data_IF_153085910233
#
_entry.id   IF_153085910233
#
_cell.length_a   1.000
_cell.length_b   1.000
_cell.length_c   1.000
_cell.angle_alpha   90.00
_cell.angle_beta   90.00
_cell.angle_gamma   90.00
#
_symmetry.space_group_name_H-M   'P 1'
#
loop_
_entity.id
_entity.type
_entity.pdbx_description
1 polymer ?
#
# COMPACT_ATOMS: atom_id res chain seq x y z
N UNK A 1 -1.65 26.80 -2.56
CA UNK A 1 -0.97 25.61 -2.02
C UNK A 1 -0.87 25.76 -0.72
N UNK A 2 -1.19 26.58 -0.28
CA UNK A 2 -1.49 26.22 1.50
C UNK A 2 -2.33 25.46 1.98
N UNK A 3 -3.85 25.39 1.34
CA UNK A 3 -4.75 24.81 1.97
C UNK A 3 -4.41 22.83 1.96
N UNK A 4 -3.55 22.75 0.75
CA UNK A 4 -2.93 21.81 -0.04
C UNK A 4 -2.06 20.61 0.98
N UNK A 5 -0.97 21.53 1.54
CA UNK A 5 -0.17 21.28 2.69
C UNK A 5 -1.09 21.02 3.97
N UNK A 6 -1.93 22.41 4.15
CA UNK A 6 -3.18 21.58 5.35
C UNK A 6 -3.44 20.02 5.70
N UNK A 7 -4.20 19.47 4.36
CA UNK A 7 -4.57 18.42 4.00
C UNK A 7 -3.12 17.51 4.09
N UNK A 8 -2.19 17.45 3.06
CA UNK A 8 -1.38 16.90 3.32
C UNK A 8 -0.70 16.14 4.74
N UNK A 9 -0.60 17.61 5.53
CA UNK A 9 -0.29 17.47 6.96
C UNK A 9 -0.94 17.08 7.86
N UNK A 10 -2.32 17.01 7.19
CA UNK A 10 -3.19 16.11 8.22
C UNK A 10 -3.22 14.94 7.93
N UNK A 11 -3.84 14.00 6.88
CA UNK A 11 -3.10 13.36 6.74
C UNK A 11 -1.66 12.45 7.34
N UNK A 12 -1.23 13.26 7.06
CA UNK A 12 0.50 13.10 7.72
C UNK A 12 0.14 12.48 9.28
N UNK A 13 0.15 13.86 9.87
CA UNK A 13 -0.55 14.13 11.10
C UNK A 13 -1.31 12.69 11.35
N UNK A 14 -2.28 12.70 10.74
CA UNK A 14 -3.41 10.98 11.64
C UNK A 14 -2.92 10.13 11.15
N UNK A 15 -1.73 9.68 10.17
CA UNK A 15 -1.00 8.43 9.86
C UNK A 15 0.24 8.36 11.34
N UNK A 16 1.08 9.49 11.30
CA UNK A 16 1.74 9.21 12.63
C UNK A 16 0.95 8.60 14.01
N UNK A 17 -0.32 9.71 13.92
CA UNK A 17 -0.69 8.82 15.44
C UNK A 17 -1.06 7.61 15.00
N UNK A 18 -1.86 7.01 14.11
CA UNK A 18 -2.34 5.58 14.01
C UNK A 18 -1.17 4.53 14.33
N UNK A 19 0.47 5.27 13.46
CA UNK A 19 1.23 4.43 13.38
C UNK A 19 1.77 4.28 15.09
N UNK A 20 2.13 5.38 15.99
CA UNK A 20 2.43 5.32 16.85
C UNK A 20 1.73 4.93 17.94
N UNK A 21 0.23 4.69 17.86
CA UNK A 21 -0.66 3.72 18.58
C UNK A 21 -0.49 2.10 17.96
N UNK A 22 -0.20 1.94 17.07
CA UNK A 22 0.50 0.82 16.31
C UNK A 22 1.54 0.40 17.35
N UNK A 23 2.75 1.02 17.11
CA UNK A 23 3.84 0.92 17.52
C UNK A 23 4.18 0.49 19.25
N UNK A 24 2.89 1.57 19.86
CA UNK A 24 2.62 1.74 21.26
C UNK A 24 1.60 0.37 21.74
N UNK A 25 0.69 -0.03 21.06
CA UNK A 25 -0.55 -1.30 20.96
C UNK A 25 0.42 -2.58 20.78
N UNK A 26 2.17 -2.55 20.37
CA UNK A 26 2.69 -4.05 19.65
C UNK A 26 1.75 -3.85 18.32
N UNK A 27 1.05 -3.56 17.75
CA UNK A 27 0.50 -4.16 16.72
C UNK A 27 1.57 -4.07 15.54
N UNK A 28 2.28 -3.49 15.82
CA UNK A 28 3.28 -2.80 14.47
C UNK A 28 4.49 -4.03 14.56
N UNK A 29 4.42 -4.63 15.46
CA UNK A 29 5.60 -5.50 15.96
C UNK A 29 5.39 -6.49 15.00
N UNK A 30 6.91 -6.83 14.01
CA UNK A 30 6.69 -7.76 13.00
C UNK A 30 6.63 -9.24 12.98
N UNK A 31 6.78 -9.75 14.36
CA UNK A 31 6.40 -10.77 15.00
C UNK A 31 5.15 -11.66 15.43
N UNK A 32 4.63 -10.72 15.15
CA UNK A 32 2.73 -11.13 15.70
C UNK A 32 2.05 -11.43 13.86
N UNK A 33 2.38 -10.44 13.16
CA UNK A 33 2.33 -11.25 11.86
C UNK A 33 2.82 -12.22 11.21
N UNK A 34 4.03 -12.26 11.50
CA UNK A 34 4.85 -13.38 10.94
C UNK A 34 4.58 -15.09 11.79
N UNK A 35 4.08 -14.58 13.45
CA UNK A 35 3.44 -15.83 14.02
C UNK A 35 1.93 -16.06 13.70
N UNK A 36 1.66 -15.47 13.16
CA UNK A 36 -0.41 -15.63 12.25
C UNK A 36 0.34 -16.57 11.10
N UNK A 37 1.32 -15.74 10.25
CA UNK A 37 1.81 -16.32 9.27
C UNK A 37 1.92 -17.77 9.06
N UNK A 38 2.92 -17.57 10.42
CA UNK A 38 3.24 -19.56 10.46
C UNK A 38 2.43 -20.54 10.74
N UNK A 39 1.50 -19.94 11.71
CA UNK A 39 0.72 -20.29 12.12
C UNK A 39 -0.19 -21.62 11.17
N UNK A 40 -0.50 -20.67 9.83
CA UNK A 40 -0.93 -21.37 8.79
C UNK A 40 -0.03 -22.88 8.23
N UNK A 41 -1.28 -24.03 8.01
CA UNK A 41 -0.47 -24.95 8.02
C UNK A 41 -0.63 -25.19 6.33
N UNK A 42 -1.47 -24.70 5.39
CA UNK A 42 -2.10 -25.41 3.68
C UNK A 42 -1.04 -24.28 3.12
N UNK A 43 -0.57 -24.29 2.49
CA UNK A 43 0.03 -23.26 1.19
C UNK A 43 -1.18 -22.49 0.70
N UNK A 44 -2.49 -23.39 0.85
CA UNK A 44 -3.62 -22.16 0.47
C UNK A 44 -3.77 -21.17 1.09
N UNK A 45 -3.48 -21.43 2.41
CA UNK A 45 -3.44 -20.86 3.53
C UNK A 45 -3.04 -19.72 3.66
N UNK A 46 -1.75 -19.73 3.75
CA UNK A 46 -0.33 -18.98 3.53
C UNK A 46 -0.71 -17.77 2.24
N UNK A 47 -1.30 -18.48 1.26
CA UNK A 47 -1.50 -17.64 -0.11
C UNK A 47 -2.47 -16.19 0.17
N UNK A 48 -3.74 -17.35 0.79
CA UNK A 48 -5.20 -15.85 1.19
C UNK A 48 -4.68 -15.05 2.40
N UNK A 49 -3.66 -15.42 3.25
CA UNK A 49 -3.29 -14.87 4.48
C UNK A 49 -2.09 -13.82 4.02
N UNK A 50 -1.57 -13.87 3.22
CA UNK A 50 -0.45 -13.00 2.36
C UNK A 50 -1.62 -11.59 1.61
N UNK A 51 -2.70 -12.21 0.80
CA UNK A 51 -3.71 -11.28 0.32
C UNK A 51 -4.29 -10.73 1.27
N UNK A 52 -4.65 -11.12 2.20
CA UNK A 52 -5.79 -10.72 3.60
C UNK A 52 -4.69 -9.50 3.99
N UNK A 53 -3.58 -9.98 4.78
CA UNK A 53 -2.74 -9.11 5.50
C UNK A 53 -2.16 -7.77 4.54
N UNK A 54 -1.87 -8.33 3.58
CA UNK A 54 -1.66 -7.35 2.53
C UNK A 54 -2.86 -6.23 2.16
N UNK A 55 -3.70 -6.91 1.94
CA UNK A 55 -4.96 -5.82 1.52
C UNK A 55 -5.27 -5.54 3.26
N UNK A 56 -5.10 -5.78 4.14
CA UNK A 56 -5.83 -4.61 5.66
C UNK A 56 -4.52 -3.47 5.72
N UNK A 57 -3.53 -3.55 4.98
CA UNK A 57 -2.49 -2.60 4.95
C UNK A 57 -2.81 -1.51 5.14
N UNK A 58 -4.28 -1.13 4.33
CA UNK A 58 -4.68 -0.10 4.96
C UNK A 58 -5.08 0.74 6.15
N UNK A 59 -5.31 -0.15 6.76
CA UNK A 59 -6.03 -0.02 8.56
C UNK A 59 -4.95 0.34 9.13
N UNK A 60 -4.29 -0.93 9.15
CA UNK A 60 -2.57 -1.94 10.00
C UNK A 60 -1.79 -1.04 9.07
N UNK A 61 -0.67 -0.93 10.38
CA UNK A 61 0.79 -0.57 9.54
C UNK A 61 1.35 -2.38 9.78
N UNK A 62 1.14 -3.26 8.33
CA UNK A 62 1.68 -4.52 8.08
C UNK A 62 2.84 -4.08 7.33
N UNK A 63 3.89 -4.97 7.93
CA UNK A 63 5.20 -4.57 6.89
C UNK A 63 5.00 -5.43 6.23
N UNK A 64 5.13 -4.72 4.75
CA UNK A 64 4.34 -6.03 3.39
C UNK A 64 5.64 -6.66 3.27
N UNK A 65 6.65 -5.60 3.07
CA UNK A 65 8.38 -6.30 3.11
C UNK A 65 8.51 -7.41 3.80
N UNK A 66 8.25 -8.43 4.81
CA UNK A 66 8.11 -9.22 5.61
C UNK A 66 7.01 -9.99 5.14
N UNK A 67 5.72 -9.77 4.93
CA UNK A 67 5.03 -10.88 4.51
C UNK A 67 5.23 -11.46 3.26
N UNK A 68 5.49 -10.32 2.82
CA UNK A 68 6.16 -10.92 0.69
C UNK A 68 7.09 -11.81 0.75
N UNK A 69 8.17 -11.68 1.71
CA UNK A 69 9.34 -12.47 1.77
C UNK A 69 8.91 -13.59 2.23
N UNK A 70 8.18 -13.37 3.24
CA UNK A 70 7.62 -15.02 4.19
C UNK A 70 6.64 -15.87 2.74
N UNK A 71 5.51 -15.20 1.98
CA UNK A 71 5.56 -15.75 0.85
C UNK A 71 5.66 -16.38 0.04
N UNK A 72 6.94 -15.48 0.04
CA UNK A 72 8.12 -16.57 -0.84
C UNK A 72 8.85 -17.18 -0.35
N UNK A 73 8.96 -17.22 0.90
CA UNK A 73 10.02 -18.85 1.55
C UNK A 73 8.87 -19.91 1.46
N UNK A 74 7.21 -19.37 1.60
CA UNK A 74 6.30 -21.08 1.72
C UNK A 74 5.54 -21.00 0.10
N UNK A 75 5.80 -20.65 -0.87
CA UNK A 75 4.85 -20.58 -1.89
C UNK A 75 5.51 -20.69 -3.24
N UNK A 76 7.34 -20.13 -2.97
CA UNK A 76 8.04 -19.80 -3.67
C UNK A 76 8.06 -18.90 -4.71
N UNK A 77 9.12 -18.50 -5.47
CA UNK A 77 9.23 -17.09 -6.19
C UNK A 77 7.84 -16.79 -6.69
N UNK A 78 7.14 -17.82 -7.82
CA UNK A 78 5.76 -17.21 -8.54
C UNK A 78 4.89 -17.17 -8.15
N UNK A 79 4.22 -17.93 -7.16
CA UNK A 79 3.06 -18.01 -6.27
C UNK A 79 3.24 -17.17 -5.37
N UNK A 80 4.45 -16.75 -4.56
CA UNK A 80 4.59 -15.72 -3.93
C UNK A 80 4.57 -14.32 -3.80
N UNK A 81 5.19 -14.08 -5.42
CA UNK A 81 4.81 -12.98 -6.00
C UNK A 81 3.72 -12.66 -6.34
N UNK A 82 2.88 -13.67 -7.20
CA UNK A 82 1.22 -13.36 -6.98
C UNK A 82 0.64 -13.54 -5.72
N UNK A 83 0.63 -13.50 -5.43
CA UNK A 83 -0.12 -13.44 -3.21
C UNK A 83 0.20 -11.64 -3.34
N UNK A 84 1.70 -11.70 -3.19
CA UNK A 84 1.91 -10.50 -2.52
C UNK A 84 1.56 -9.14 -3.36
N UNK A 85 1.53 -9.51 -4.71
CA UNK A 85 0.81 -8.51 -5.44
C UNK A 85 -0.51 -8.55 -5.93
N UNK A 86 -1.35 -9.25 -5.63
CA UNK A 86 -2.82 -9.33 -5.18
C UNK A 86 -3.34 -8.46 -3.87
N UNK A 87 -2.46 -8.83 -2.96
CA UNK A 87 -2.55 -8.21 -1.98
C UNK A 87 -2.78 -6.67 -1.81
N UNK A 88 -1.25 -6.21 -2.30
CA UNK A 88 -0.89 -4.92 -2.24
C UNK A 88 -1.59 -4.15 -3.55
N UNK A 89 -2.31 -4.94 -4.76
CA UNK A 89 -2.79 -4.18 -5.36
C UNK A 89 -4.29 -3.95 -5.20
N UNK A 90 -5.09 -5.04 -4.29
CA UNK A 90 -6.38 -5.11 -3.68
C UNK A 90 -6.17 -3.75 -2.36
N UNK A 91 -5.35 -3.90 -2.02
CA UNK A 91 -5.23 -2.78 -0.88
C UNK A 91 -5.23 -1.15 -1.84
N UNK A 92 -4.29 -0.73 -2.78
CA UNK A 92 -4.11 -0.09 -3.37
C UNK A 92 -6.02 0.43 -3.99
N UNK A 93 -6.58 -0.65 -4.69
CA UNK A 93 -7.76 -0.19 -5.71
C UNK A 93 -9.12 0.06 -4.24
N UNK A 94 -8.79 -0.77 -2.99
CA UNK A 94 -9.69 0.21 -2.31
C UNK A 94 -9.25 1.45 -1.63
N UNK A 95 -8.25 1.68 -1.61
CA UNK A 95 -8.01 3.28 -1.14
C UNK A 95 -8.02 3.97 -2.40
N UNK A 96 -8.27 3.81 -3.51
CA UNK A 96 -8.59 4.44 -4.59
C UNK A 96 -10.12 4.90 -4.67
N UNK A 97 -10.51 3.54 -4.64
CA UNK A 97 -12.04 3.59 -4.63
C UNK A 97 -12.88 4.46 -3.28
N UNK A 98 -12.68 4.11 -2.21
CA UNK A 98 -13.23 4.74 -0.87
C UNK A 98 -12.98 6.30 -1.31
N UNK A 99 -11.61 6.99 -1.55
CA UNK A 99 -11.37 8.64 -1.87
C UNK A 99 -12.33 8.82 -3.00
N UNK A 100 -11.96 8.39 -4.01
CA UNK A 100 -13.45 8.46 -5.37
C UNK A 100 -14.72 8.51 -5.08
N UNK A 101 -15.20 7.68 -4.15
CA UNK A 101 -16.85 7.93 -4.03
C UNK A 101 -16.77 8.48 -2.76
N UNK A 102 -16.24 8.51 -1.66
CA UNK A 102 -16.34 8.88 -0.68
C UNK A 102 -15.82 10.40 -0.59
N UNK A 103 -14.55 10.19 -0.97
CA UNK A 103 -13.72 11.34 -0.63
C UNK A 103 -14.00 13.10 -1.43
N UNK A 104 -14.72 12.82 -2.57
CA UNK A 104 -15.30 14.25 -3.98
C UNK A 104 -15.85 15.10 -3.05
N UNK A 105 -16.54 14.70 -2.03
CA UNK A 105 -17.34 15.60 -1.62
C UNK A 105 -17.03 16.03 -0.85
N UNK A 106 -15.73 15.72 0.14
CA UNK A 106 -14.92 16.46 1.04
C UNK A 106 -14.03 17.26 0.88
N UNK A 107 -13.56 16.75 -0.50
CA UNK A 107 -12.22 17.37 -1.61
C UNK A 107 -12.63 18.61 -1.52
N UNK A 108 -14.03 18.50 -2.06
CA UNK A 108 -14.35 19.85 -2.77
C UNK A 108 -14.90 21.22 -1.51
N UNK A 109 -15.18 20.74 -0.17
CA UNK A 109 -15.20 21.64 1.02
C UNK A 109 -13.69 21.79 1.46
N UNK A 110 -12.61 20.81 1.33
CA UNK A 110 -11.55 21.11 1.80
C UNK A 110 -10.56 22.34 0.86
N UNK A 111 -10.24 22.16 -0.34
CA UNK A 111 -10.42 22.92 -1.18
C UNK A 111 -11.16 23.99 -1.31
N UNK A 112 -11.81 24.49 -1.04
CA UNK A 112 -12.72 25.64 -1.18
C UNK A 112 -12.77 26.49 -2.07
N UNK A 113 -11.89 26.30 -3.27
CA UNK A 113 -11.55 27.25 -4.80
C UNK A 113 -11.44 26.35 -5.90
N UNK A 114 -12.05 26.52 -6.43
CA UNK A 114 -12.59 26.02 -7.92
C UNK A 114 -11.03 25.88 -8.66
N UNK A 115 -10.51 27.12 -8.48
CA UNK A 115 -9.27 27.41 -9.37
C UNK A 115 -8.06 26.30 -8.78
N UNK A 116 -7.96 26.39 -7.52
CA UNK A 116 -6.95 25.80 -6.90
C UNK A 116 -6.75 24.40 -7.25
N UNK A 117 -8.43 23.62 -6.95
CA UNK A 117 -9.21 22.07 -7.15
C UNK A 117 -8.53 21.39 -9.29
N UNK A 118 -8.71 22.80 -9.88
CA UNK A 118 -8.47 22.40 -11.44
C UNK A 118 -6.87 22.32 -11.31
N UNK A 119 -5.93 22.93 -11.06
CA UNK A 119 -4.67 23.16 -10.88
C UNK A 119 -4.26 21.81 -10.27
N UNK A 120 -4.48 21.52 -8.70
CA UNK A 120 -4.61 20.11 -8.45
C UNK A 120 -4.54 19.29 -9.24
N UNK A 121 -5.72 18.97 -9.84
CA UNK A 121 -6.08 18.01 -10.91
C UNK A 121 -5.35 17.74 -12.73
N UNK A 122 -4.63 19.06 -12.75
CA UNK A 122 -4.02 19.31 -13.72
C UNK A 122 -2.37 18.35 -13.44
N UNK A 123 -2.15 19.14 -12.50
CA UNK A 123 -0.77 18.54 -11.75
C UNK A 123 -0.62 17.50 -11.55
N UNK A 124 -1.46 16.29 -11.11
CA UNK A 124 -1.69 15.09 -10.71
C UNK A 124 -2.20 14.34 -11.84
N UNK A 125 -2.60 15.14 -13.42
CA UNK A 125 -3.18 14.23 -14.23
C UNK A 125 -1.83 13.86 -15.19
N UNK A 126 -0.70 15.02 -14.76
CA UNK A 126 0.49 15.19 -15.20
C UNK A 126 1.75 14.06 -14.71
N UNK A 127 1.52 13.88 -12.96
CA UNK A 127 2.48 13.81 -12.51
C UNK A 127 2.39 12.65 -11.69
N UNK A 128 1.03 12.41 -11.78
CA UNK A 128 0.11 11.46 -10.35
C UNK A 128 0.89 9.78 -10.72
N UNK A 129 0.84 9.41 -12.29
CA UNK A 129 1.15 8.56 -12.41
C UNK A 129 2.84 7.94 -11.92
N UNK A 130 3.52 8.72 -12.22
CA UNK A 130 5.24 9.13 -11.26
C UNK A 130 4.85 8.88 -9.95
N UNK A 131 4.70 9.33 -9.35
CA UNK A 131 3.97 9.74 -7.55
C UNK A 131 3.69 8.35 -7.65
N UNK A 132 2.43 7.47 -8.01
CA UNK A 132 2.26 6.80 -7.89
C UNK A 132 3.15 5.12 -7.67
N UNK A 133 4.46 5.19 -8.98
CA UNK A 133 5.58 4.45 -9.26
C UNK A 133 6.44 4.43 -8.03
N UNK A 134 7.13 5.90 -7.68
CA UNK A 134 7.86 6.16 -6.86
C UNK A 134 7.19 6.05 -5.60
N UNK A 135 6.56 6.39 -5.25
CA UNK A 135 5.84 5.92 -3.84
C UNK A 135 5.70 4.64 -3.27
N UNK A 136 6.21 3.65 -4.01
CA UNK A 136 5.86 2.34 -3.65
C UNK A 136 7.05 1.98 -2.55
N UNK A 137 8.06 2.32 -2.25
CA UNK A 137 9.11 2.58 -1.17
C UNK A 137 8.73 2.87 0.07
N UNK A 138 7.79 3.86 0.14
CA UNK A 138 7.33 4.48 1.83
C UNK A 138 5.66 4.41 1.50
N UNK A 139 5.25 3.43 2.47
CA UNK A 139 4.38 2.78 2.35
C UNK A 139 3.01 4.12 2.61
N UNK A 140 3.44 5.09 3.39
CA UNK A 140 2.60 6.11 3.78
C UNK A 140 2.34 6.98 2.58
N UNK A 141 3.19 7.22 1.43
CA UNK A 141 3.28 7.77 0.47
C UNK A 141 2.10 6.89 -0.51
N UNK A 142 2.72 5.50 -0.88
CA UNK A 142 1.70 4.88 -1.52
C UNK A 142 -0.03 4.97 -1.23
N UNK A 143 -0.43 4.66 0.38
CA UNK A 143 -1.60 5.07 0.20
C UNK A 143 -2.27 6.88 0.02
N UNK A 144 -1.50 7.95 0.71
CA UNK A 144 -1.71 9.18 0.11
C UNK A 144 -1.42 9.38 -1.56
N UNK A 145 -0.85 8.82 -2.44
CA UNK A 145 -0.88 9.06 -3.73
C UNK A 145 -1.72 7.85 -4.60
N UNK A 146 -2.67 6.76 -3.82
CA UNK A 146 -3.77 5.96 -4.14
C UNK A 146 -4.85 7.12 -3.61
N UNK A 147 -4.80 6.98 -2.83
CA UNK A 147 -6.34 8.14 -2.57
C UNK A 147 -5.99 9.38 -2.76
N UNK A 148 -5.78 10.38 -3.14
CA UNK A 148 -5.37 11.81 -4.26
C UNK A 148 -5.51 11.13 -6.08
N UNK A 149 -5.24 10.00 -6.45
CA UNK A 149 -5.39 9.88 -7.34
C UNK A 149 -7.09 9.52 -7.37
N UNK A 150 -7.97 8.65 -6.59
CA UNK A 150 -8.89 8.50 -6.30
C UNK A 150 -9.86 10.09 -6.34
N UNK A 151 -9.35 11.14 -5.71
CA UNK A 151 -9.90 12.06 -5.50
C UNK A 151 -10.11 12.97 -6.16
N UNK A 152 -8.95 13.48 -7.30
CA UNK A 152 -8.53 13.93 -8.79
C UNK A 152 -9.57 12.96 -9.67
N UNK A 153 -9.94 12.39 -9.29
CA UNK A 153 -10.86 10.92 -10.73
C UNK A 153 -10.04 10.82 -11.87
N UNK A 154 -8.33 10.50 -11.33
CA UNK A 154 -7.99 9.63 -12.38
C UNK A 154 -8.51 8.79 -12.96
N UNK A 155 -7.64 7.97 -14.24
CA UNK A 155 -8.43 7.13 -14.95
C UNK A 155 -8.23 5.91 -14.52
N UNK A 156 -8.57 4.89 -13.99
CA UNK A 156 -8.61 3.91 -13.26
C UNK A 156 -7.38 2.73 -14.12
N UNK A 157 -7.92 2.89 -15.22
CA UNK A 157 -6.89 1.91 -15.96
C UNK A 157 -5.35 2.70 -15.80
N UNK A 158 -5.75 3.92 -16.12
CA UNK A 158 -3.77 4.37 -16.00
C UNK A 158 -3.07 4.32 -14.31
N UNK A 159 -4.25 4.44 -13.58
CA UNK A 159 -3.76 3.55 -11.98
C UNK A 159 -3.14 2.89 -11.67
N UNK A 160 -3.88 1.51 -12.32
CA UNK A 160 -3.71 0.20 -12.10
C UNK A 160 -2.25 -0.07 -13.11
N UNK A 161 -2.28 0.85 -14.33
CA UNK A 161 -0.45 0.50 -14.92
C UNK A 161 0.24 1.06 -14.41
N UNK A 162 0.59 2.36 -13.35
CA UNK A 162 1.86 2.41 -12.53
C UNK A 162 1.75 2.00 -11.43
N UNK A 163 0.81 1.37 -10.88
CA UNK A 163 0.80 0.48 -9.43
C UNK A 163 0.91 -0.50 -9.72
N UNK A 164 0.94 -1.38 -10.75
CA UNK A 164 1.27 -2.84 -11.13
C UNK A 164 2.64 -2.29 -11.41
N UNK A 165 3.26 -1.29 -12.08
CA UNK A 165 4.70 -1.16 -12.46
C UNK A 165 5.43 -1.01 -11.37
N UNK A 166 5.08 -0.37 -9.97
CA UNK A 166 5.50 -0.10 -9.11
C UNK A 166 5.84 -1.17 -8.15
N UNK A 167 4.26 -2.55 -8.19
CA UNK A 167 4.23 -3.27 -7.18
C UNK A 167 4.99 -4.62 -7.41
N UNK A 168 4.74 -4.70 -8.92
CA UNK A 168 5.31 -6.03 -9.59
C UNK A 168 6.65 -6.14 -9.27
N UNK A 169 7.19 -5.08 -9.46
CA UNK A 169 9.09 -5.46 -9.23
C UNK A 169 9.34 -5.85 -8.19
N UNK A 170 8.53 -5.28 -6.55
CA UNK A 170 9.06 -5.21 -5.36
C UNK A 170 8.41 -6.43 -4.77
N UNK A 171 7.31 -6.60 -5.34
CA UNK A 171 6.81 -8.15 -4.89
C UNK A 171 7.62 -9.11 -5.36
N UNK A 172 8.34 -9.45 -6.98
CA UNK A 172 9.28 -9.94 -6.84
C UNK A 172 10.38 -10.06 -6.46
N UNK A 173 10.96 -9.21 -5.74
CA UNK A 173 12.61 -8.71 -5.45
C UNK A 173 12.38 -9.58 -4.09
N UNK A 174 10.97 -9.12 -3.04
CA UNK A 174 10.82 -10.09 -1.90
C UNK A 174 10.71 -11.40 -2.27
N UNK A 175 9.63 -11.59 -2.59
CA UNK A 175 9.38 -13.51 -3.07
C UNK A 175 11.03 -13.95 -3.37
N UNK A 176 11.77 -13.35 -3.76
CA UNK A 176 12.97 -14.11 -4.40
C UNK A 176 14.08 -13.65 -3.05
N UNK A 177 14.22 -12.85 -2.25
CA UNK A 177 14.74 -12.80 -1.54
C UNK A 177 14.42 -14.37 -0.37
N UNK A 178 12.49 -14.12 0.17
CA UNK A 178 12.58 -15.32 1.02
C UNK A 178 12.39 -16.84 0.17
N UNK A 179 12.61 -16.67 -1.42
CA UNK A 179 12.70 -18.03 -1.62
C UNK A 179 14.65 -18.20 -1.61
N UNK A 180 15.27 -17.26 -2.16
CA UNK A 180 16.79 -17.66 -1.44
C UNK A 180 17.21 -17.51 -0.56
N UNK A 181 16.72 -17.16 0.51
CA UNK A 181 16.90 -17.37 1.89
C UNK A 181 17.16 -18.23 2.42
N UNK A 182 16.45 -19.12 1.95
CA UNK A 182 16.18 -21.00 2.25
C UNK A 182 17.35 -21.39 2.62
N UNK A 183 18.25 -20.98 1.33
CA UNK A 183 19.95 -21.48 1.25
C UNK A 183 20.82 -20.57 2.67
N UNK A 184 20.74 -19.93 2.39
CA UNK A 184 21.37 -18.97 3.66
C UNK A 184 21.08 -18.97 5.12
N UNK A 185 21.02 -19.46 6.25
CA UNK A 185 20.13 -19.49 7.69
C UNK A 185 19.68 -18.39 7.75
N UNK A 186 18.14 -17.66 7.09
CA UNK A 186 17.64 -17.15 7.85
C UNK A 186 16.99 -17.40 9.69
N UNK A 187 17.30 -17.59 10.61
CA UNK A 187 17.15 -17.62 11.57
C UNK A 187 16.07 -16.32 12.24
N UNK A 188 15.09 -16.21 11.38
CA UNK A 188 14.02 -15.33 11.88
C UNK A 188 12.88 -16.04 12.70
#
# INVERSE_FOLDING_TARGET
>A
MRRLLIVFFGFFGVFVLIFALAVWTGIAEETIWLDWLQGLKSRSAVWWGTILLLGLDLIFPVPSSLVMTYAGKELGLVEGTLAGFCGSMACSIVGYSLCRWGGRKWFARFVGDADEEQRVREWLMRYGGWMLLLSRPIPMFTEMTACLAGLTGFKMGRFLFFVTLGTLPMALIYAWYGQKGIRGNLHL
#
